data_IF_997159548804
#
_entry.id   IF_997159548804
#
_cell.length_a   1.000
_cell.length_b   1.000
_cell.length_c   1.000
_cell.angle_alpha   90.00
_cell.angle_beta   90.00
_cell.angle_gamma   90.00
#
_symmetry.space_group_name_H-M   'P 1'
#
loop_
_entity.id
_entity.type
_entity.pdbx_description
1 polymer ?
#
# COMPACT_ATOMS: atom_id res chain seq x y z
N UNK A 1 3.78 15.75 40.76
CA UNK A 1 2.54 15.30 41.44
C UNK A 1 3.11 13.47 41.24
N UNK A 2 2.72 12.71 41.79
CA UNK A 2 3.36 11.23 41.69
C UNK A 2 2.32 10.35 40.85
N UNK A 3 3.37 9.67 39.33
CA UNK A 3 3.30 8.87 38.80
C UNK A 3 2.79 7.66 39.21
N UNK A 4 1.12 7.38 39.22
CA UNK A 4 0.68 6.13 39.52
C UNK A 4 1.36 5.01 38.49
N UNK A 5 2.13 4.35 38.61
CA UNK A 5 2.40 3.17 37.73
C UNK A 5 1.48 2.01 37.94
N UNK A 6 0.64 1.89 36.82
CA UNK A 6 0.24 0.47 36.91
C UNK A 6 0.79 -0.24 35.36
N UNK A 7 1.66 -1.14 36.16
CA UNK A 7 2.14 -2.31 35.37
C UNK A 7 0.78 -3.35 35.17
N UNK A 8 0.81 -3.23 33.44
CA UNK A 8 0.01 -4.10 33.30
C UNK A 8 1.22 -5.73 32.99
N UNK A 9 0.58 -6.62 32.96
CA UNK A 9 1.63 -8.38 33.03
C UNK A 9 1.39 -8.41 31.61
N UNK A 10 0.92 -7.76 30.32
CA UNK A 10 0.94 -8.38 29.32
C UNK A 10 2.28 -7.29 27.85
N UNK A 11 2.64 -6.64 28.60
CA UNK A 11 3.70 -6.05 27.82
C UNK A 11 3.44 -4.64 27.20
N UNK A 12 1.86 -4.27 28.07
CA UNK A 12 2.02 -2.91 26.69
C UNK A 12 1.88 -1.69 28.46
N UNK A 13 2.60 -0.86 27.87
CA UNK A 13 2.97 0.25 28.99
C UNK A 13 2.11 1.26 28.01
N UNK A 14 1.41 1.92 29.20
CA UNK A 14 0.28 3.42 29.11
C UNK A 14 0.69 4.45 30.19
N UNK A 15 1.25 5.21 29.61
CA UNK A 15 1.37 6.84 30.42
C UNK A 15 0.43 7.60 30.11
N UNK A 16 -0.27 8.23 31.19
CA UNK A 16 -1.15 9.40 31.05
C UNK A 16 -0.12 10.76 30.90
N UNK A 17 -0.10 11.64 29.42
CA UNK A 17 0.37 12.55 28.78
C UNK A 17 -0.80 13.47 28.02
N UNK A 18 -0.96 14.83 28.13
CA UNK A 18 -1.35 15.86 27.53
C UNK A 18 -1.07 15.40 25.98
N UNK A 19 -0.59 14.39 25.20
CA UNK A 19 -0.55 14.11 23.50
C UNK A 19 0.27 12.57 24.28
N UNK A 20 -0.73 12.26 23.06
CA UNK A 20 -0.75 10.45 22.98
C UNK A 20 0.09 10.25 21.74
N UNK A 21 1.08 9.58 21.83
CA UNK A 21 1.90 9.40 20.50
C UNK A 21 1.40 7.72 20.16
N UNK A 22 1.44 7.39 18.40
CA UNK A 22 0.92 6.27 18.00
C UNK A 22 1.95 6.03 16.88
N UNK A 23 2.77 4.62 17.32
CA UNK A 23 4.07 4.57 16.38
C UNK A 23 3.36 3.56 15.74
N UNK A 24 3.36 3.31 14.36
CA UNK A 24 2.93 2.13 13.57
C UNK A 24 3.62 0.78 13.65
N UNK A 25 3.79 -0.05 14.68
CA UNK A 25 4.05 -1.10 14.86
C UNK A 25 3.84 -2.38 13.79
N UNK A 26 2.95 -2.15 13.18
CA UNK A 26 2.44 -2.88 12.29
C UNK A 26 3.05 -3.32 10.60
N UNK A 27 3.77 -2.17 10.78
CA UNK A 27 4.73 -2.32 9.20
C UNK A 27 6.00 -3.21 9.84
N UNK A 28 6.52 -2.61 11.25
CA UNK A 28 7.99 -3.82 11.84
C UNK A 28 7.42 -5.41 11.80
N UNK A 29 6.33 -5.94 12.49
CA UNK A 29 5.49 -7.02 12.04
C UNK A 29 5.60 -7.72 10.78
N UNK A 30 5.04 -7.44 9.68
CA UNK A 30 4.66 -7.17 8.81
C UNK A 30 6.08 -7.51 7.43
N UNK A 31 6.97 -6.51 8.22
CA UNK A 31 8.45 -6.83 7.47
C UNK A 31 9.29 -8.14 7.48
N UNK A 32 8.99 -7.97 8.93
CA UNK A 32 9.41 -9.42 9.42
C UNK A 32 8.70 -10.67 9.07
N UNK A 33 8.34 -10.90 8.58
CA UNK A 33 7.03 -11.91 8.23
C UNK A 33 7.70 -12.24 6.74
N UNK A 34 8.60 -11.46 5.86
CA UNK A 34 9.22 -11.08 4.55
C UNK A 34 10.58 -11.53 4.49
N UNK A 35 10.91 -10.96 5.68
CA UNK A 35 12.26 -10.59 6.09
C UNK A 35 13.71 -11.76 7.04
N UNK A 36 12.99 -12.77 7.50
CA UNK A 36 13.51 -13.43 8.83
C UNK A 36 13.65 -14.58 7.62
N UNK A 37 15.42 -15.07 7.99
CA UNK A 37 16.11 -16.10 7.40
C UNK A 37 14.77 -17.87 6.53
N UNK A 38 13.91 -17.41 7.20
CA UNK A 38 12.92 -18.97 7.11
C UNK A 38 12.11 -18.50 6.04
N UNK A 39 11.87 -17.33 5.52
CA UNK A 39 10.76 -16.66 5.16
C UNK A 39 11.42 -16.79 3.65
N UNK A 40 10.18 -17.27 2.62
CA UNK A 40 10.42 -16.73 1.05
C UNK A 40 8.93 -16.33 0.85
N UNK A 41 9.07 -15.71 -0.44
CA UNK A 41 7.95 -15.85 -1.38
C UNK A 41 8.09 -16.70 -2.59
N UNK A 42 6.93 -17.08 -3.22
CA UNK A 42 6.74 -18.12 -4.62
C UNK A 42 6.37 -16.94 -5.78
N UNK A 43 6.67 -16.41 -6.38
CA UNK A 43 6.29 -15.05 -7.45
C UNK A 43 6.57 -15.96 -8.82
N UNK A 44 5.13 -15.45 -9.63
CA UNK A 44 4.76 -15.34 -10.59
C UNK A 44 4.54 -14.02 -11.49
N UNK A 45 5.19 -14.09 -12.29
CA UNK A 45 4.95 -13.19 -13.97
C UNK A 45 3.82 -13.23 -14.43
N UNK A 46 2.55 -12.90 -14.63
CA UNK A 46 2.10 -13.46 -15.37
C UNK A 46 1.15 -12.87 -16.34
N UNK A 47 0.54 -13.11 -17.56
CA UNK A 47 0.20 -12.01 -18.41
C UNK A 47 -1.23 -12.50 -19.00
N UNK A 48 -2.25 -11.94 -19.38
CA UNK A 48 -3.14 -12.40 -20.08
C UNK A 48 -4.12 -11.22 -21.00
N UNK A 49 -4.69 -11.36 -21.65
CA UNK A 49 -5.65 -10.89 -22.67
C UNK A 49 -6.46 -10.13 -22.37
N UNK A 50 -6.30 -8.45 -22.41
CA UNK A 50 -7.24 -7.75 -21.74
C UNK A 50 -8.39 -7.61 -21.67
N UNK A 51 -8.76 -8.08 -22.94
CA UNK A 51 -10.46 -8.17 -23.69
C UNK A 51 -11.29 -9.42 -22.75
N UNK A 52 -10.54 -10.47 -22.52
CA UNK A 52 -10.94 -11.56 -21.56
C UNK A 52 -11.05 -11.78 -20.29
N UNK A 53 -10.28 -10.73 -19.12
CA UNK A 53 -10.14 -10.48 -18.07
C UNK A 53 -10.09 -9.06 -17.80
N UNK A 54 -11.22 -8.81 -17.12
CA UNK A 54 -10.59 -7.13 -16.45
C UNK A 54 -9.86 -7.43 -15.27
N UNK A 55 -9.00 -6.23 -14.68
CA UNK A 55 -8.24 -5.85 -13.81
C UNK A 55 -8.90 -5.90 -12.22
N UNK A 56 -10.34 -5.55 -12.28
CA UNK A 56 -11.24 -6.22 -11.37
C UNK A 56 -11.84 -7.76 -11.30
N UNK A 57 -11.96 -8.12 -12.52
CA UNK A 57 -12.35 -9.44 -11.86
C UNK A 57 -11.02 -10.54 -12.01
N UNK A 58 -9.79 -9.84 -12.15
CA UNK A 58 -8.44 -10.77 -11.72
C UNK A 58 -8.46 -10.80 -10.31
N UNK A 59 -8.77 -9.66 -9.72
CA UNK A 59 -8.39 -9.11 -8.27
C UNK A 59 -9.50 -9.93 -7.59
N UNK A 60 -10.78 -9.66 -7.80
CA UNK A 60 -12.45 -9.80 -6.85
C UNK A 60 -12.64 -11.64 -7.51
N UNK A 61 -12.27 -12.18 -8.78
CA UNK A 61 -13.01 -13.38 -8.49
C UNK A 61 -11.55 -14.34 -9.17
N UNK A 62 -10.26 -14.07 -9.71
CA UNK A 62 -9.11 -15.08 -9.50
C UNK A 62 -8.66 -15.13 -8.19
N UNK A 63 -8.10 -13.96 -7.74
CA UNK A 63 -7.34 -13.43 -6.43
C UNK A 63 -8.17 -14.07 -5.43
N UNK A 64 -8.80 -13.03 -5.22
CA UNK A 64 -10.43 -12.80 -3.98
C UNK A 64 -10.13 -11.25 -3.14
N UNK A 65 -10.80 -11.25 -2.36
CA UNK A 65 -10.91 -10.13 -1.54
C UNK A 65 -9.66 -10.08 -0.86
N UNK A 66 -9.24 -9.13 -0.09
CA UNK A 66 -8.23 -9.35 1.18
C UNK A 66 -8.45 -10.27 2.19
N UNK A 67 -9.79 -9.75 2.93
CA UNK A 67 -10.18 -10.87 3.58
C UNK A 67 -10.51 -11.91 3.11
N UNK A 68 -9.99 -12.81 3.28
CA UNK A 68 -9.86 -14.46 3.07
C UNK A 68 -11.37 -14.82 3.48
N UNK A 69 -11.79 -14.83 4.47
CA UNK A 69 -13.07 -15.21 4.92
C UNK A 69 -14.10 -14.97 4.04
N UNK A 70 -13.85 -13.42 3.81
CA UNK A 70 -15.14 -12.66 3.02
C UNK A 70 -14.42 -12.71 1.43
N UNK A 71 -13.52 -13.22 1.34
CA UNK A 71 -13.21 -13.37 -0.65
C UNK A 71 -14.24 -14.12 -1.27
N UNK A 72 -14.40 -13.70 -2.89
CA UNK A 72 -15.81 -14.58 -3.36
C UNK A 72 -15.20 -15.99 -3.58
N UNK A 73 -16.24 -17.35 -3.50
CA UNK A 73 -16.27 -18.67 -4.02
C UNK A 73 -15.00 -18.77 -5.03
N UNK A 74 -14.68 -19.56 -4.91
CA UNK A 74 -13.65 -20.23 -6.05
C UNK A 74 -12.94 -19.57 -6.53
N UNK A 75 -12.17 -18.33 -5.67
CA UNK A 75 -11.17 -17.45 -5.60
C UNK A 75 -9.79 -18.06 -5.08
N UNK A 76 -8.83 -17.54 -5.11
CA UNK A 76 -7.55 -18.57 -4.42
C UNK A 76 -7.49 -18.10 -3.30
N UNK A 77 -7.47 -17.23 -2.93
CA UNK A 77 -7.75 -16.53 -1.22
C UNK A 77 -8.67 -17.12 -0.61
N UNK A 78 -10.10 -17.43 -0.90
CA UNK A 78 -10.89 -18.65 -0.35
C UNK A 78 -10.83 -19.65 -0.61
N UNK A 79 -10.16 -20.08 -1.08
CA UNK A 79 -10.12 -21.28 -1.24
C UNK A 79 -8.60 -21.56 -0.38
N UNK A 80 -7.57 -21.03 -0.42
CA UNK A 80 -6.54 -21.22 0.34
C UNK A 80 -6.84 -21.28 1.58
N UNK A 81 -7.93 -20.17 2.26
CA UNK A 81 -8.45 -20.12 3.75
C UNK A 81 -9.40 -21.59 3.91
N UNK A 82 -10.62 -21.85 3.17
CA UNK A 82 -11.27 -23.24 2.80
C UNK A 82 -10.72 -24.31 3.51
N UNK A 83 -9.02 -24.36 2.70
CA UNK A 83 -8.33 -25.45 2.73
C UNK A 83 -7.28 -25.61 3.41
N UNK A 84 -7.12 -24.62 4.85
CA UNK A 84 -5.87 -24.16 4.99
C UNK A 84 -4.68 -25.19 5.47
N UNK A 85 -5.87 -26.41 6.38
CA UNK A 85 -4.80 -27.61 6.63
C UNK A 85 -4.45 -28.29 5.72
N UNK A 86 -5.29 -28.53 4.91
CA UNK A 86 -4.42 -29.57 3.58
C UNK A 86 -3.80 -28.84 3.20
N UNK A 87 -3.53 -27.76 2.51
CA UNK A 87 -2.70 -26.97 1.95
C UNK A 87 -1.53 -26.84 2.94
N UNK A 88 -1.08 -27.62 3.98
CA UNK A 88 0.23 -27.26 4.85
C UNK A 88 -0.04 -26.37 5.57
N UNK A 89 -0.71 -25.08 5.73
CA UNK A 89 -0.68 -24.18 6.35
C UNK A 89 -0.73 -23.71 8.18
N UNK A 90 0.28 -23.02 8.91
CA UNK A 90 0.74 -23.54 10.56
C UNK A 90 -0.60 -23.12 10.88
N UNK A 91 -1.60 -21.75 10.51
CA UNK A 91 -2.65 -21.17 11.00
C UNK A 91 -3.74 -20.95 10.06
N UNK A 92 -5.43 -20.69 10.36
CA UNK A 92 -5.54 -19.90 9.45
C UNK A 92 -5.42 -18.55 8.58
N UNK A 93 -5.38 -18.52 7.85
CA UNK A 93 -5.56 -17.01 6.76
C UNK A 93 -6.27 -15.98 7.68
N UNK A 94 -5.78 -15.03 7.74
CA UNK A 94 -6.44 -13.56 7.97
C UNK A 94 -6.39 -12.39 7.07
N UNK A 95 -6.48 -11.40 7.17
CA UNK A 95 -6.07 -9.85 6.68
C UNK A 95 -4.92 -9.33 5.98
N UNK A 96 -4.18 -9.98 6.98
CA UNK A 96 -2.31 -10.29 6.84
C UNK A 96 -1.55 -10.99 6.00
N UNK A 97 -2.10 -12.39 6.52
CA UNK A 97 -1.90 -13.65 6.14
C UNK A 97 -3.16 -14.08 5.37
N UNK A 98 -3.17 -13.54 4.19
CA UNK A 98 -4.04 -14.01 3.45
C UNK A 98 -3.66 -14.83 1.93
N UNK A 99 -2.97 -15.51 2.16
CA UNK A 99 -2.12 -16.56 1.19
C UNK A 99 -1.55 -15.89 0.14
N UNK A 100 -2.07 -15.13 -0.38
CA UNK A 100 -1.29 -14.51 -1.77
C UNK A 100 -1.91 -12.62 -1.79
N UNK A 101 -0.55 -12.32 -3.03
CA UNK A 101 -0.58 -10.99 -3.24
C UNK A 101 -0.53 -10.73 -5.09
N UNK A 102 -1.29 -10.34 -5.38
CA UNK A 102 -1.58 -9.95 -6.63
C UNK A 102 -1.26 -8.21 -7.18
N UNK A 103 -0.75 -7.30 -8.00
CA UNK A 103 -0.66 -6.42 -8.69
C UNK A 103 -2.26 -5.70 -8.83
N UNK A 104 -1.95 -4.52 -7.42
CA UNK A 104 -3.50 -3.78 -7.27
C UNK A 104 -3.75 -2.89 -8.86
N UNK A 105 -2.44 -2.73 -9.78
CA UNK A 105 -3.24 -2.07 -11.17
C UNK A 105 -2.25 -2.83 -12.18
N UNK A 106 -1.99 -2.01 -13.62
CA UNK A 106 -1.25 -2.05 -14.34
C UNK A 106 0.41 -1.45 -14.36
N UNK A 107 -0.41 0.40 -13.38
CA UNK A 107 0.95 0.57 -13.32
C UNK A 107 1.92 0.00 -11.73
N UNK A 108 0.56 -0.58 -10.76
CA UNK A 108 1.72 -1.19 -9.95
C UNK A 108 2.72 -2.47 -10.26
N UNK A 109 1.87 -3.17 -11.15
CA UNK A 109 2.09 -4.17 -11.57
C UNK A 109 3.73 -4.19 -12.04
N UNK A 110 4.16 -2.83 -12.95
CA UNK A 110 4.93 -2.41 -13.63
C UNK A 110 6.17 -1.97 -12.33
N UNK A 111 5.61 -1.44 -11.69
CA UNK A 111 6.46 -0.84 -10.62
C UNK A 111 7.14 -2.10 -9.58
N UNK A 112 5.84 -3.35 -9.33
CA UNK A 112 6.68 -4.46 -8.84
C UNK A 112 7.56 -4.95 -9.75
N UNK A 113 7.33 -5.39 -11.08
CA UNK A 113 8.23 -5.46 -11.52
C UNK A 113 9.67 -5.15 -11.64
N UNK A 114 9.72 -3.70 -11.83
CA UNK A 114 11.07 -3.26 -11.69
C UNK A 114 11.35 -3.61 -10.20
N UNK A 115 10.69 -3.31 -9.02
CA UNK A 115 11.13 -3.95 -7.58
C UNK A 115 11.88 -5.54 -7.29
N UNK A 116 11.17 -5.96 -7.72
CA UNK A 116 11.01 -7.66 -7.45
C UNK A 116 12.10 -8.39 -7.92
N UNK A 117 11.84 -8.30 -9.41
CA UNK A 117 12.87 -9.27 -10.35
C UNK A 117 13.89 -8.11 -10.94
N UNK A 118 14.07 -6.98 -10.61
CA UNK A 118 14.86 -6.02 -11.30
C UNK A 118 14.71 -5.55 -12.96
N UNK A 119 13.62 -5.68 -13.54
CA UNK A 119 13.11 -5.46 -14.64
C UNK A 119 13.44 -4.17 -15.09
N UNK A 120 13.60 -3.92 -16.05
CA UNK A 120 14.03 -2.55 -16.35
C UNK A 120 12.82 -1.84 -17.30
N UNK A 121 12.84 -0.62 -17.10
CA UNK A 121 11.11 0.24 -17.46
C UNK A 121 11.34 0.31 -18.71
N UNK A 122 12.19 0.29 -19.66
CA UNK A 122 12.50 0.60 -21.09
C UNK A 122 12.77 -1.15 -21.90
N UNK A 123 12.43 -2.11 -21.08
CA UNK A 123 12.26 -3.60 -21.58
C UNK A 123 10.78 -4.05 -21.28
N UNK A 124 10.31 -3.71 -19.75
CA UNK A 124 9.01 -4.15 -19.65
C UNK A 124 7.75 -3.34 -20.35
N UNK A 125 7.08 -3.99 -20.86
CA UNK A 125 5.53 -3.76 -22.20
C UNK A 125 4.77 -3.03 -21.09
N UNK A 126 4.56 -2.63 -20.12
CA UNK A 126 4.01 -1.53 -19.50
C UNK A 126 4.63 0.07 -18.83
N UNK A 127 5.70 -0.21 -18.91
CA UNK A 127 6.65 0.61 -19.04
C UNK A 127 7.02 1.43 -20.27
N UNK A 128 7.35 0.41 -20.94
CA UNK A 128 7.30 0.88 -22.55
C UNK A 128 5.81 1.52 -23.33
N UNK A 129 4.92 1.27 -23.25
CA UNK A 129 4.13 1.52 -23.06
C UNK A 129 3.80 3.08 -22.41
N UNK A 130 3.80 3.23 -21.07
CA UNK A 130 3.95 4.31 -20.35
C UNK A 130 5.06 5.77 -21.08
N UNK A 131 6.30 4.76 -21.65
CA UNK A 131 7.20 5.96 -22.71
C UNK A 131 6.53 6.50 -23.61
N UNK A 132 5.93 5.44 -24.74
CA UNK A 132 5.07 5.49 -25.62
C UNK A 132 3.53 6.87 -25.98
N UNK A 133 3.31 6.70 -24.67
CA UNK A 133 2.28 7.26 -23.89
C UNK A 133 3.00 8.98 -24.23
N UNK A 134 4.24 9.16 -23.87
CA UNK A 134 4.57 10.46 -23.63
C UNK A 134 4.75 11.20 -22.35
N UNK A 135 4.93 10.02 -21.18
CA UNK A 135 5.32 10.08 -20.00
C UNK A 135 6.76 10.45 -19.82
N UNK A 136 7.25 10.75 -19.00
CA UNK A 136 8.65 11.22 -19.26
C UNK A 136 9.09 10.05 -18.44
N UNK A 137 10.47 9.49 -18.17
CA UNK A 137 11.28 8.64 -17.83
C UNK A 137 10.89 9.10 -16.21
N UNK A 138 11.77 9.74 -15.84
CA UNK A 138 11.71 10.75 -14.63
C UNK A 138 10.45 10.60 -13.64
N UNK A 139 9.36 11.17 -14.38
CA UNK A 139 8.01 11.37 -14.04
C UNK A 139 7.90 9.64 -13.27
N UNK A 140 7.69 8.69 -14.27
CA UNK A 140 7.54 7.21 -14.12
C UNK A 140 8.31 6.43 -13.06
N UNK A 141 9.23 7.12 -12.82
CA UNK A 141 9.93 6.51 -11.79
C UNK A 141 10.18 6.96 -10.48
N UNK A 142 9.78 8.32 -10.36
CA UNK A 142 8.88 8.92 -9.60
C UNK A 142 7.65 8.69 -8.46
N UNK A 143 6.32 8.22 -10.34
CA UNK A 143 5.21 7.56 -9.60
C UNK A 143 5.39 6.14 -9.08
N UNK A 144 6.60 5.17 -9.20
CA UNK A 144 6.43 3.98 -8.35
C UNK A 144 6.66 4.14 -7.09
N UNK A 145 6.69 5.30 -6.55
CA UNK A 145 7.04 5.67 -5.09
C UNK A 145 5.45 6.55 -4.32
N UNK A 146 4.87 6.00 -5.08
CA UNK A 146 3.42 6.53 -4.87
C UNK A 146 3.50 8.14 -4.43
N UNK A 147 3.64 8.50 -5.49
CA UNK A 147 3.83 10.39 -4.68
C UNK A 147 1.83 10.64 -4.40
N UNK A 148 2.05 11.81 -4.28
CA UNK A 148 0.65 12.05 -3.70
C UNK A 148 0.19 13.58 -5.23
N UNK A 149 -0.06 13.57 -6.05
CA UNK A 149 -0.33 14.07 -6.76
C UNK A 149 -1.83 15.03 -7.14
N UNK A 150 -1.69 15.86 -7.67
CA UNK A 150 -2.56 16.84 -7.93
C UNK A 150 -3.71 16.43 -9.28
N UNK A 151 -4.94 15.91 -8.75
CA UNK A 151 -5.50 15.42 -9.82
C UNK A 151 -6.96 15.79 -9.66
N UNK A 152 -8.08 16.47 -10.50
CA UNK A 152 -9.28 17.06 -10.84
C UNK A 152 -9.05 18.17 -9.36
N UNK A 153 -8.38 18.62 -8.96
CA UNK A 153 -9.16 19.30 -7.78
C UNK A 153 -8.78 18.62 -6.61
N UNK A 154 -8.10 17.58 -6.44
CA UNK A 154 -7.52 17.27 -5.29
C UNK A 154 -6.38 16.18 -4.70
N UNK A 155 -5.75 16.27 -4.06
CA UNK A 155 -3.97 15.82 -3.89
C UNK A 155 -4.47 14.20 -2.90
N UNK A 156 -3.67 13.61 -4.23
CA UNK A 156 -4.06 12.39 -3.81
C UNK A 156 -2.77 11.15 -3.90
N UNK A 157 -3.05 9.64 -3.64
CA UNK A 157 -2.17 8.99 -3.95
C UNK A 157 -2.11 8.46 -5.61
N UNK A 158 -0.91 8.00 -5.96
CA UNK A 158 -1.11 8.02 -7.32
C UNK A 158 -1.64 6.46 -7.59
N UNK A 159 -1.04 5.76 -6.86
CA UNK A 159 -1.82 4.30 -6.34
C UNK A 159 -3.21 4.44 -6.71
N UNK A 160 -3.66 4.63 -5.53
CA UNK A 160 -5.05 4.98 -5.23
C UNK A 160 -5.72 5.71 -6.45
N UNK A 161 -5.20 6.54 -7.36
CA UNK A 161 -5.71 7.22 -8.77
C UNK A 161 -5.61 6.07 -10.06
N UNK A 162 -5.14 4.86 -9.80
CA UNK A 162 -5.12 4.03 -10.95
C UNK A 162 -4.80 2.81 -10.81
N UNK A 163 -5.35 2.10 -9.46
CA UNK A 163 -5.75 0.81 -8.90
C UNK A 163 -7.59 0.97 -9.83
N UNK A 164 -6.99 -0.85 -9.87
CA UNK A 164 -8.52 -1.55 -10.28
C UNK A 164 -8.98 -1.13 -11.87
N UNK A 165 -7.77 0.09 -12.38
CA UNK A 165 -8.16 0.43 -13.89
C UNK A 165 -7.31 -0.73 -14.78
N UNK A 166 -8.09 -1.19 -15.66
CA UNK A 166 -7.70 -1.67 -16.71
C UNK A 166 -6.72 -1.02 -17.68
N UNK A 167 -6.11 -2.18 -18.58
CA UNK A 167 -4.77 -2.08 -19.08
C UNK A 167 -4.78 -0.26 -20.04
N UNK A 168 -5.93 -0.09 -20.62
CA UNK A 168 -6.03 1.30 -21.13
C UNK A 168 -6.39 2.35 -20.67
N UNK A 169 -7.08 1.72 -19.64
CA UNK A 169 -7.91 3.00 -18.74
C UNK A 169 -6.70 3.40 -17.58
N UNK A 170 -6.08 2.64 -17.30
CA UNK A 170 -4.85 2.87 -16.38
C UNK A 170 -3.60 3.85 -17.05
N UNK A 171 -3.22 3.68 -18.66
CA UNK A 171 -2.59 4.65 -19.37
C UNK A 171 -3.23 5.90 -19.40
N UNK A 172 -4.10 6.26 -19.72
CA UNK A 172 -5.12 7.20 -19.99
C UNK A 172 -4.85 8.14 -19.53
N UNK A 173 -5.09 7.68 -17.78
CA UNK A 173 -5.53 8.22 -16.76
C UNK A 173 -4.04 9.05 -16.24
N UNK A 174 -3.13 7.88 -16.37
CA UNK A 174 -1.87 8.55 -16.32
C UNK A 174 -1.34 9.73 -17.36
N UNK A 175 -1.58 9.59 -18.68
CA UNK A 175 -1.37 10.59 -19.44
C UNK A 175 -2.38 11.59 -19.14
N UNK A 176 -3.31 11.54 -18.69
CA UNK A 176 -4.41 12.91 -17.93
C UNK A 176 -3.53 13.44 -17.14
N UNK A 177 -2.86 12.50 -16.18
CA UNK A 177 -2.27 12.92 -14.70
C UNK A 177 -0.79 13.58 -15.09
N UNK A 178 -0.02 13.15 -16.10
CA UNK A 178 1.16 13.96 -16.60
C UNK A 178 0.71 15.19 -17.68
N UNK A 179 -0.32 15.72 -17.45
CA UNK A 179 -0.88 16.17 -18.51
C UNK A 179 0.26 15.98 -20.37
N UNK A 180 0.15 14.83 -21.16
CA UNK A 180 0.75 14.96 -21.94
C UNK A 180 -0.60 13.74 -22.56
N UNK A 181 -0.04 13.32 -24.20
CA UNK A 181 -1.05 13.52 -25.45
C UNK A 181 -0.46 12.65 -26.45
N UNK A 182 0.37 11.83 -25.86
CA UNK A 182 1.11 10.34 -27.08
C UNK A 182 -0.21 9.57 -27.20
N UNK A 183 0.10 8.58 -27.86
CA UNK A 183 -0.61 7.17 -28.23
C UNK A 183 -0.99 6.33 -27.02
N UNK A 184 -2.46 5.95 -26.70
CA UNK A 184 -2.38 4.60 -25.67
C UNK A 184 -1.47 3.65 -26.88
N UNK A 185 -1.02 2.50 -26.95
CA UNK A 185 -0.83 1.36 -27.33
C UNK A 185 -1.19 0.25 -26.85
N UNK A 186 -1.96 -0.63 -27.29
CA UNK A 186 -2.36 -2.00 -26.71
C UNK A 186 -1.30 -3.32 -26.35
N UNK A 187 -1.58 -3.54 -25.35
CA UNK A 187 -0.81 -4.48 -24.87
C UNK A 187 -1.58 -5.57 -23.98
N UNK A 188 -1.00 -6.49 -22.98
CA UNK A 188 -1.33 -7.17 -22.58
C UNK A 188 -1.53 -6.83 -21.27
N UNK A 189 -2.08 -7.29 -20.05
CA UNK A 189 -2.32 -7.20 -18.82
C UNK A 189 -1.12 -7.81 -18.60
N UNK A 190 -0.71 -8.07 -17.42
CA UNK A 190 0.68 -8.06 -17.03
C UNK A 190 0.49 -7.97 -15.20
N UNK A 191 0.86 -8.74 -14.30
CA UNK A 191 0.94 -9.17 -13.00
C UNK A 191 1.78 -9.19 -12.15
N UNK A 192 2.13 -9.28 -11.31
CA UNK A 192 3.26 -9.60 -10.50
C UNK A 192 2.46 -9.84 -9.29
N UNK A 193 2.17 -11.54 -9.25
CA UNK A 193 1.89 -12.47 -7.96
C UNK A 193 2.84 -13.05 -7.44
N UNK A 194 2.67 -13.51 -5.97
CA UNK A 194 3.59 -14.17 -5.65
C UNK A 194 2.19 -14.98 -3.81
N UNK A 195 2.78 -16.06 -3.48
CA UNK A 195 2.35 -16.60 -2.72
C UNK A 195 3.22 -16.01 -1.43
N UNK A 196 2.34 -15.66 -0.43
CA UNK A 196 2.93 -14.93 0.68
C UNK A 196 3.95 -15.71 1.78
N UNK A 197 4.71 -15.66 2.61
CA UNK A 197 5.46 -16.22 3.06
C UNK A 197 4.75 -17.55 4.11
N UNK A 198 3.53 -16.70 4.77
CA UNK A 198 3.24 -18.19 5.54
C UNK A 198 2.52 -19.30 5.04
N UNK A 199 2.21 -18.97 3.75
CA UNK A 199 1.65 -19.88 2.38
C UNK A 199 2.70 -20.63 1.98
N UNK A 200 3.55 -20.44 1.46
CA UNK A 200 5.02 -21.18 0.80
C UNK A 200 4.92 -22.56 1.11
N UNK A 201 3.68 -22.83 0.36
CA UNK A 201 3.85 -24.80 0.50
C UNK A 201 3.54 -25.15 -0.96
N UNK A 202 3.89 -26.49 -1.36
CA UNK A 202 3.76 -26.69 -2.93
C UNK A 202 2.31 -26.95 -2.91
N UNK A 203 1.77 -27.68 -2.20
CA UNK A 203 -0.03 -27.52 -2.01
C UNK A 203 -0.65 -25.96 -2.61
N UNK A 204 -0.40 -25.10 -2.29
CA UNK A 204 -0.42 -23.62 -2.56
C UNK A 204 0.06 -23.29 -3.46
N UNK A 205 1.32 -23.82 -4.13
CA UNK A 205 1.74 -23.49 -5.58
C UNK A 205 1.11 -24.01 -6.30
N UNK A 206 0.52 -25.11 -6.24
CA UNK A 206 0.03 -26.66 -7.34
C UNK A 206 -1.70 -25.34 -7.65
N UNK A 207 -1.90 -24.92 -6.20
CA UNK A 207 -4.06 -24.20 -6.06
C UNK A 207 -3.40 -22.99 -7.10
N UNK A 208 -2.49 -21.98 -6.86
CA UNK A 208 -2.00 -20.51 -7.53
C UNK A 208 -2.34 -20.97 -9.28
N UNK A 209 -1.23 -21.96 -9.56
CA UNK A 209 -1.06 -22.74 -10.95
C UNK A 209 -2.56 -22.59 -11.91
N UNK A 210 -3.07 -23.81 -10.67
CA UNK A 210 -4.54 -23.91 -10.96
C UNK A 210 -5.46 -22.85 -11.54
N UNK A 211 -5.28 -22.05 -10.51
CA UNK A 211 -6.69 -20.97 -10.34
C UNK A 211 -6.26 -20.29 -11.84
N UNK A 212 -4.87 -19.68 -11.73
CA UNK A 212 -3.99 -18.83 -12.66
C UNK A 212 -4.44 -19.41 -14.07
N UNK A 213 -4.51 -20.43 -14.50
CA UNK A 213 -5.13 -21.45 -15.17
C UNK A 213 -6.26 -21.47 -16.01
N UNK A 214 -6.96 -21.92 -15.08
CA UNK A 214 -8.27 -21.67 -14.97
C UNK A 214 -8.98 -20.55 -15.40
N UNK A 215 -8.11 -19.15 -15.26
CA UNK A 215 -8.49 -17.85 -15.68
C UNK A 215 -8.63 -17.64 -16.97
N UNK A 216 -7.75 -18.62 -17.29
CA UNK A 216 -6.49 -18.27 -19.12
C UNK A 216 -5.63 -17.19 -19.00
N UNK A 217 -4.93 -17.18 -17.41
CA UNK A 217 -3.85 -16.58 -17.07
C UNK A 217 -2.57 -17.24 -17.76
N UNK A 218 -1.66 -16.58 -18.66
CA UNK A 218 0.07 -17.70 -18.74
C UNK A 218 0.93 -16.93 -18.09
N UNK A 219 1.50 -17.74 -17.51
CA UNK A 219 2.77 -17.51 -16.48
C UNK A 219 3.90 -17.55 -17.25
N UNK A 220 4.47 -16.54 -17.58
CA UNK A 220 5.57 -15.90 -18.57
C UNK A 220 7.00 -16.57 -17.38
N UNK A 221 7.22 -16.44 -16.33
CA UNK A 221 8.44 -16.76 -15.51
C UNK A 221 7.65 -17.08 -13.58
N UNK A 222 8.20 -17.90 -13.32
CA UNK A 222 8.09 -18.30 -11.72
C UNK A 222 9.35 -18.52 -11.25
N UNK A 223 9.56 -17.76 -9.65
CA UNK A 223 10.80 -18.27 -8.74
C UNK A 223 10.26 -18.13 -7.50
N UNK A 224 11.39 -18.16 -6.49
CA UNK A 224 11.58 -17.98 -5.27
C UNK A 224 12.64 -16.94 -5.06
N UNK A 225 11.97 -15.94 -3.90
CA UNK A 225 12.48 -15.04 -3.04
C UNK A 225 12.72 -15.51 -1.47
N UNK A 226 13.81 -15.45 -0.73
CA UNK A 226 14.27 -15.63 0.21
C UNK A 226 14.64 -14.41 0.66
N UNK A 227 13.72 -14.56 2.38
CA UNK A 227 13.91 -13.53 2.93
C UNK A 227 15.04 -12.77 3.53
N UNK A 228 16.32 -12.92 3.33
CA UNK A 228 17.60 -12.34 3.60
C UNK A 228 18.12 -11.60 2.24
N UNK A 229 17.51 -12.11 1.17
CA UNK A 229 17.24 -11.14 -0.37
C UNK A 229 16.38 -10.10 -0.30
N UNK A 230 15.20 -10.63 0.07
CA UNK A 230 13.95 -9.74 0.16
C UNK A 230 14.33 -8.39 1.49
N UNK A 231 15.59 -8.64 2.36
CA UNK A 231 16.27 -7.67 3.61
C UNK A 231 16.90 -6.80 2.26
N UNK A 232 18.60 -7.28 2.01
CA UNK A 232 19.11 -6.95 1.35
C UNK A 232 18.70 -5.72 0.44
N UNK A 233 18.25 -6.35 -0.45
CA UNK A 233 17.81 -5.26 -1.75
C UNK A 233 16.47 -4.57 -1.17
N UNK A 234 15.88 -4.40 -0.14
CA UNK A 234 14.57 -3.67 0.22
C UNK A 234 13.32 -3.91 -0.46
N UNK A 235 12.90 -5.51 -1.04
CA UNK A 235 12.32 -5.49 -1.98
C UNK A 235 10.82 -5.16 -1.12
N UNK A 236 10.28 -5.33 0.19
CA UNK A 236 9.25 -5.29 0.93
C UNK A 236 8.81 -3.58 1.59
N UNK A 237 10.13 -3.32 1.39
CA UNK A 237 10.01 -1.78 2.16
C UNK A 237 9.33 -0.87 1.01
N UNK A 238 10.18 -1.22 -0.40
CA UNK A 238 10.02 -0.16 -1.85
C UNK A 238 8.57 -0.98 -2.15
N UNK A 239 7.92 -1.97 -1.49
CA UNK A 239 6.44 -2.42 -1.72
C UNK A 239 5.04 -1.74 -1.03
N UNK A 240 5.37 -2.23 0.67
CA UNK A 240 4.88 -1.47 1.48
C UNK A 240 5.68 -0.46 1.81
N UNK A 241 5.71 0.91 1.43
CA UNK A 241 6.48 1.83 1.95
C UNK A 241 5.76 2.61 3.59
N UNK A 242 7.36 2.57 4.12
CA UNK A 242 7.48 3.44 5.30
C UNK A 242 7.41 5.20 4.61
N UNK A 243 8.10 5.61 3.56
CA UNK A 243 8.21 6.62 2.94
C UNK A 243 9.39 7.38 3.43
N UNK A 244 10.18 6.65 4.01
CA UNK A 244 11.62 7.34 4.50
C UNK A 244 12.65 5.89 3.98
N UNK A 245 13.90 6.59 3.80
CA UNK A 245 14.85 5.43 3.58
C UNK A 245 16.07 5.58 4.68
N UNK A 246 16.88 4.70 4.98
CA UNK A 246 17.76 4.40 6.57
C UNK A 246 18.34 5.67 6.53
N UNK A 247 19.16 6.53 5.81
CA UNK A 247 19.70 7.95 6.36
C UNK A 247 18.72 8.87 6.22
N UNK A 248 17.48 8.78 5.77
CA UNK A 248 16.22 10.26 5.99
C UNK A 248 15.73 9.30 7.40
N UNK A 249 15.71 8.56 8.07
CA UNK A 249 15.46 7.74 8.99
C UNK A 249 16.74 8.48 10.53
N UNK A 250 17.71 8.21 9.96
CA UNK A 250 18.59 9.04 11.07
C UNK A 250 19.04 9.88 11.46
N UNK A 251 18.75 11.07 9.78
CA UNK A 251 18.33 12.05 10.01
C UNK A 251 17.04 12.84 11.01
N UNK A 252 15.81 11.91 11.09
CA UNK A 252 14.83 12.44 11.37
C UNK A 252 14.93 11.77 12.58
N UNK A 253 15.99 10.56 13.45
CA UNK A 253 16.00 10.39 14.40
C UNK A 253 17.26 11.32 15.11
N UNK A 254 17.89 11.52 14.01
CA UNK A 254 19.33 12.73 15.16
C UNK A 254 18.53 14.42 15.41
N UNK A 255 17.24 14.83 14.72
CA UNK A 255 16.61 15.48 14.52
C UNK A 255 16.00 15.81 15.69
N UNK A 256 14.84 14.61 16.08
CA UNK A 256 14.65 14.58 17.36
C UNK A 256 14.83 14.10 18.42
N UNK A 257 16.50 13.89 18.64
CA UNK A 257 17.49 13.86 19.60
C UNK A 257 18.11 15.09 19.73
N UNK A 258 18.39 16.22 18.75
CA UNK A 258 18.48 17.53 18.96
C UNK A 258 17.45 18.93 19.45
N UNK A 259 16.46 18.02 19.01
CA UNK A 259 15.11 19.12 19.29
C UNK A 259 14.65 18.70 20.63
N UNK A 260 14.86 17.94 21.48
CA UNK A 260 14.56 16.83 23.01
C UNK A 260 12.85 16.53 22.47
N UNK A 261 13.12 15.81 21.26
CA UNK A 261 11.88 14.87 21.15
C UNK A 261 11.78 13.12 20.91
N UNK A 262 12.45 13.05 21.95
CA UNK A 262 12.71 11.51 22.20
C UNK A 262 11.91 11.39 23.19
N UNK A 263 11.09 10.27 23.34
CA UNK A 263 10.11 9.48 24.47
C UNK A 263 11.10 8.21 25.14
N UNK A 264 11.30 8.26 26.28
CA UNK A 264 12.04 7.12 26.41
C UNK A 264 11.47 6.05 27.12
N UNK A 265 10.65 4.87 26.92
CA UNK A 265 10.20 3.94 26.73
C UNK A 265 10.78 3.01 28.10
N UNK A 266 12.28 3.16 28.23
CA UNK A 266 12.99 1.79 29.05
C UNK A 266 14.59 2.24 28.68
N UNK A 267 15.39 0.87 29.52
CA UNK A 267 16.43 0.70 28.86
C UNK A 267 16.94 0.92 27.63
N UNK A 268 17.53 1.91 27.01
CA UNK A 268 17.70 2.07 25.10
C UNK A 268 16.93 2.13 24.30
N UNK A 269 15.28 2.00 24.89
CA UNK A 269 14.24 2.05 23.91
C UNK A 269 13.87 3.53 24.26
N UNK A 270 13.50 4.63 22.64
CA UNK A 270 13.44 5.45 22.80
C UNK A 270 12.24 5.75 21.74
N UNK A 271 11.39 6.90 21.37
CA UNK A 271 10.92 6.90 20.34
C UNK A 271 11.16 8.45 19.63
N UNK A 272 11.23 8.87 18.60
CA UNK A 272 10.78 10.04 18.33
C UNK A 272 10.22 10.34 17.48
N UNK A 273 10.02 11.76 18.16
CA UNK A 273 8.85 12.71 17.68
C UNK A 273 9.26 13.32 16.53
N UNK A 274 8.38 12.86 15.27
CA UNK A 274 8.53 13.61 13.83
C UNK A 274 6.99 14.69 14.11
N UNK A 275 7.61 16.17 14.28
CA UNK A 275 6.34 16.89 13.96
C UNK A 275 5.63 17.06 12.50
N UNK A 276 4.10 17.29 13.07
CA UNK A 276 3.73 17.35 11.12
C UNK A 276 4.06 18.20 10.60
N UNK A 277 3.87 18.66 9.28
CA UNK A 277 4.84 19.51 8.23
C UNK A 277 3.63 20.52 8.50
N UNK A 278 4.33 21.67 9.24
CA UNK A 278 3.50 22.91 9.44
C UNK A 278 2.64 23.00 7.77
N UNK A 279 1.38 23.83 8.21
CA UNK A 279 0.76 24.19 6.70
C UNK A 279 1.64 25.37 6.51
N UNK A 280 1.84 25.24 5.00
CA UNK A 280 1.93 26.36 4.34
C UNK A 280 1.45 27.61 5.00
N UNK A 281 2.17 28.64 5.12
CA UNK A 281 2.25 30.16 5.63
C UNK A 281 0.88 30.81 4.54
N UNK A 282 -0.36 30.38 4.85
CA UNK A 282 -1.56 31.33 4.15
C UNK A 282 -1.08 33.05 3.79
N UNK A 283 -1.17 32.89 2.58
CA UNK A 283 -1.21 33.81 1.88
C UNK A 283 -1.90 35.21 2.64
N UNK A 284 -1.60 36.25 2.86
CA UNK A 284 -2.43 37.03 3.35
C UNK A 284 -3.07 37.38 2.29
N UNK A 285 -4.78 37.61 2.81
CA UNK A 285 -5.88 37.66 1.85
C UNK A 285 -6.13 39.08 2.04
N UNK A 286 -5.89 40.02 1.33
CA UNK A 286 -6.19 41.20 0.91
C UNK A 286 -7.47 41.48 2.11
N UNK A 287 -7.57 42.52 2.87
CA UNK A 287 -8.80 43.03 3.42
C UNK A 287 -9.58 43.75 2.38
N UNK A 288 -10.95 42.48 2.56
CA UNK A 288 -12.36 42.97 1.49
C UNK A 288 -13.21 42.98 2.71
N UNK A 289 -13.09 44.25 2.74
CA UNK A 289 -14.81 44.50 3.77
C UNK A 289 -16.24 44.29 2.50
N UNK A 290 -16.86 43.08 3.78
CA UNK A 290 -18.51 43.01 3.39
C UNK A 290 -19.23 43.38 4.16
N UNK A 291 -19.87 44.53 4.04
CA UNK A 291 -21.16 44.96 5.38
C UNK A 291 -22.25 44.01 4.86
N UNK A 292 -22.94 43.93 6.07
CA UNK A 292 -23.86 42.83 6.14
C UNK A 292 -24.76 43.04 5.53
N UNK A 293 -25.79 42.03 5.14
CA UNK A 293 -27.06 41.95 4.49
C UNK A 293 -27.13 40.66 3.87
N UNK A 294 -28.24 39.76 4.79
CA UNK A 294 -28.86 38.47 4.06
C UNK A 294 -28.39 36.90 3.69
N UNK A 295 -29.52 36.52 4.43
CA UNK A 295 -29.37 35.00 4.13
C UNK A 295 -29.45 34.21 2.92
N UNK A 296 -28.92 33.09 3.17
CA UNK A 296 -29.49 31.52 2.28
C UNK A 296 -28.34 30.50 2.28
N UNK A 297 -29.05 29.29 2.46
CA UNK A 297 -28.53 27.93 2.59
C UNK A 297 -27.99 27.59 3.41
N UNK A 298 -28.46 26.56 4.25
CA UNK A 298 -27.70 25.46 4.62
C UNK A 298 -28.17 24.56 3.96
N UNK A 299 -27.05 23.39 3.32
CA UNK A 299 -26.85 22.22 2.82
C UNK A 299 -25.64 21.51 3.74
N UNK A 300 -26.37 20.84 4.55
CA UNK A 300 -25.92 19.36 5.03
C UNK A 300 -23.99 19.24 3.96
N UNK A 301 -23.67 18.86 5.39
CA UNK A 301 -22.55 18.14 4.64
C UNK A 301 -20.82 18.50 6.49
N UNK A 302 -21.68 17.71 7.24
CA UNK A 302 -20.90 17.35 8.28
C UNK A 302 -20.08 15.66 8.19
N UNK A 303 -19.01 15.77 8.58
CA UNK A 303 -18.06 14.53 8.18
C UNK A 303 -18.03 13.99 9.23
N UNK A 304 -18.26 12.38 9.43
CA UNK A 304 -17.87 11.75 11.03
C UNK A 304 -17.03 12.36 12.04
N UNK A 305 -15.90 13.38 11.53
CA UNK A 305 -14.90 13.59 12.15
C UNK A 305 -15.14 14.57 12.96
N UNK A 306 -16.56 15.44 12.89
CA UNK A 306 -17.08 16.67 13.57
C UNK A 306 -18.11 16.27 14.65
N UNK A 307 -18.75 15.01 14.11
CA UNK A 307 -19.49 14.44 15.48
C UNK A 307 -18.25 14.02 16.45
N UNK A 308 -16.82 13.86 16.65
CA UNK A 308 -15.76 13.35 17.17
C UNK A 308 -15.33 14.07 17.89
N UNK A 309 -14.94 15.17 17.90
CA UNK A 309 -14.25 16.45 18.60
C UNK A 309 -15.21 17.82 18.52
N UNK A 310 -16.27 17.70 18.86
CA UNK A 310 -17.13 18.77 19.00
C UNK A 310 -16.63 19.26 20.28
N UNK A 311 -16.75 20.94 20.94
CA UNK A 311 -16.88 21.19 22.08
C UNK A 311 -17.44 20.40 23.69
N UNK A 312 -18.92 20.04 22.87
CA UNK A 312 -19.85 20.03 23.86
C UNK A 312 -19.77 18.35 23.72
N UNK A 313 -18.93 17.85 25.03
CA UNK A 313 -19.04 16.49 25.51
C UNK A 313 -20.67 15.88 25.45
N UNK A 314 -21.67 15.34 24.63
CA UNK A 314 -22.86 15.03 24.91
C UNK A 314 -22.51 13.48 24.59
N UNK A 315 -23.37 12.71 26.08
CA UNK A 315 -24.12 11.93 26.10
C UNK A 315 -24.73 11.49 25.06
N UNK A 316 -25.16 10.06 24.40
CA UNK A 316 -26.09 9.40 24.73
C UNK A 316 -25.88 8.36 24.34
N UNK A 317 -26.61 7.06 25.15
CA UNK A 317 -27.76 5.51 24.90
C UNK A 317 -27.28 4.34 24.25
#
# INVERSE_FOLDING_TARGET
MPAAECQSKDGAYVEIRSSIFVINGFYMAMREKYTKPSASIYYYLVEWDPAKLSWGDFREKVLGGTDPAMAADGSARKEIFAKWKALGLASEPNVGDNGMHASASPFEAMAERLNWVGAKLEEDAFGKAMLQAGIPRATIMEWTKDPQVAFEGKKQSLFDLLEDLDYADCLAKAQKIAGVSGSVPAGKSQAFVFVKPHAVTDPVKALAKEKLAAAGITIAAEGALAGPQIAKDLLIDNHYRLGVDGDQMDKLWANAKKSDNLVKFGGGFYAGKIPAPMPSPKKKKGLITRTSGDMSVFSSGESVLDAVFGPEGGKML
#
